data_IF_016444778572
#
_entry.id   IF_016444778572
#
_cell.length_a   1.000
_cell.length_b   1.000
_cell.length_c   1.000
_cell.angle_alpha   90.00
_cell.angle_beta   90.00
_cell.angle_gamma   90.00
#
_symmetry.space_group_name_H-M   'P 1'
#
loop_
_entity.id
_entity.type
_entity.pdbx_description
1 polymer ?
#
# COMPACT_ATOMS: atom_id res chain seq x y z
N UNK A 1 -54.97 -68.99 -28.88
CA UNK A 1 -55.83 -67.87 -27.79
C UNK A 1 -54.94 -67.27 -26.76
N UNK A 2 -55.36 -66.44 -26.61
CA UNK A 2 -54.60 -64.86 -26.29
C UNK A 2 -53.37 -64.16 -26.89
N UNK A 3 -53.76 -63.29 -27.50
CA UNK A 3 -52.70 -62.46 -28.43
C UNK A 3 -52.15 -61.82 -27.01
N UNK A 4 -50.92 -61.48 -26.70
CA UNK A 4 -50.21 -60.09 -26.32
C UNK A 4 -49.75 -58.98 -27.26
N UNK A 5 -50.20 -57.96 -26.76
CA UNK A 5 -49.78 -56.76 -27.07
C UNK A 5 -48.50 -56.57 -26.57
N UNK A 6 -47.21 -56.23 -27.62
CA UNK A 6 -46.23 -55.27 -26.75
C UNK A 6 -46.11 -53.95 -27.29
N UNK A 7 -46.10 -52.82 -26.12
CA UNK A 7 -46.16 -52.03 -26.86
C UNK A 7 -44.92 -50.58 -26.82
N UNK A 8 -44.46 -50.40 -27.76
CA UNK A 8 -43.55 -49.78 -28.61
C UNK A 8 -42.95 -48.56 -27.57
N UNK A 9 -41.86 -48.72 -26.91
CA UNK A 9 -41.13 -47.96 -25.79
C UNK A 9 -40.41 -46.61 -26.84
N UNK A 10 -41.02 -45.51 -26.85
CA UNK A 10 -40.58 -44.29 -27.37
C UNK A 10 -39.13 -43.96 -26.45
N UNK A 11 -38.18 -44.00 -27.28
CA UNK A 11 -36.81 -43.47 -26.54
C UNK A 11 -36.61 -42.01 -27.10
N UNK A 12 -37.16 -41.26 -25.47
CA UNK A 12 -36.83 -40.02 -25.93
C UNK A 12 -35.45 -39.58 -26.08
N UNK A 13 -34.58 -39.10 -27.20
CA UNK A 13 -33.57 -38.93 -26.88
C UNK A 13 -33.43 -37.08 -26.72
N UNK A 14 -33.05 -37.08 -25.35
CA UNK A 14 -32.50 -35.30 -24.69
C UNK A 14 -31.52 -35.28 -25.09
N UNK A 15 -31.35 -34.36 -26.50
CA UNK A 15 -30.45 -33.92 -26.29
C UNK A 15 -29.64 -32.25 -25.76
N UNK A 16 -29.23 -32.78 -24.32
CA UNK A 16 -28.53 -31.64 -23.58
C UNK A 16 -27.57 -31.04 -24.46
N UNK A 17 -28.36 -29.80 -25.56
CA UNK A 17 -26.91 -28.94 -25.45
C UNK A 17 -26.97 -27.90 -24.80
N UNK A 18 -25.59 -28.38 -24.22
CA UNK A 18 -24.66 -27.19 -22.84
C UNK A 18 -24.07 -26.44 -24.15
N UNK A 19 -24.96 -25.32 -23.74
CA UNK A 19 -24.21 -23.77 -24.05
C UNK A 19 -23.10 -23.72 -23.13
N UNK A 20 -22.33 -23.99 -23.62
CA UNK A 20 -20.35 -23.15 -22.88
C UNK A 20 -20.75 -21.54 -23.60
N UNK A 21 -21.55 -20.81 -22.66
CA UNK A 21 -21.62 -19.48 -22.28
C UNK A 21 -19.75 -19.41 -21.91
N UNK A 22 -18.74 -19.65 -23.42
CA UNK A 22 -17.32 -18.65 -22.35
C UNK A 22 -17.71 -17.99 -22.80
N UNK A 23 -17.39 -17.18 -21.08
CA UNK A 23 -17.10 -15.42 -20.73
C UNK A 23 -16.44 -15.55 -21.70
N UNK A 24 -16.06 -14.83 -22.52
CA UNK A 24 -15.49 -13.88 -23.22
C UNK A 24 -14.20 -13.15 -22.34
N UNK A 25 -13.23 -13.62 -22.24
CA UNK A 25 -12.71 -13.02 -21.34
C UNK A 25 -12.52 -11.32 -22.51
N UNK A 26 -12.73 -10.36 -21.88
CA UNK A 26 -12.31 -9.05 -22.48
C UNK A 26 -11.03 -9.24 -22.04
N UNK A 27 -10.07 -8.84 -23.83
CA UNK A 27 -8.71 -8.42 -23.58
C UNK A 27 -8.47 -7.59 -22.99
N UNK A 28 -6.88 -7.66 -22.05
CA UNK A 28 -6.37 -6.69 -21.27
C UNK A 28 -6.17 -4.99 -21.74
N UNK A 29 -6.31 -4.27 -21.39
CA UNK A 29 -6.22 -2.71 -22.24
C UNK A 29 -5.01 -2.67 -22.00
N UNK A 30 -4.54 -2.24 -23.74
CA UNK A 30 -3.22 -1.70 -24.37
C UNK A 30 -2.98 -0.28 -23.26
N UNK A 31 -1.99 -0.40 -22.99
CA UNK A 31 -1.18 0.92 -22.21
C UNK A 31 -0.72 1.79 -24.01
N UNK A 32 -1.74 2.44 -24.33
CA UNK A 32 -1.40 3.60 -25.47
C UNK A 32 -0.47 4.89 -24.91
N UNK A 33 -0.22 5.13 -23.68
CA UNK A 33 0.41 6.64 -23.61
C UNK A 33 1.09 6.80 -24.57
N UNK A 34 2.21 5.90 -24.95
CA UNK A 34 3.48 6.01 -25.75
C UNK A 34 2.94 6.69 -27.41
N UNK A 35 1.50 6.37 -27.48
CA UNK A 35 0.90 7.36 -28.75
C UNK A 35 0.34 8.62 -28.73
N UNK A 36 0.24 8.80 -27.34
CA UNK A 36 -0.62 9.91 -27.00
C UNK A 36 0.03 11.71 -27.31
N UNK A 37 -0.25 12.49 -27.61
CA UNK A 37 0.64 13.74 -27.21
C UNK A 37 0.26 14.39 -25.65
N UNK A 38 1.08 14.59 -24.99
CA UNK A 38 1.15 15.16 -23.58
C UNK A 38 1.35 16.70 -23.58
N UNK A 39 0.85 17.37 -23.65
CA UNK A 39 1.08 18.93 -23.14
C UNK A 39 0.76 19.58 -21.92
N UNK A 40 1.86 20.26 -21.27
CA UNK A 40 1.95 20.63 -20.11
C UNK A 40 1.65 21.91 -20.19
N UNK A 41 0.81 22.84 -19.15
CA UNK A 41 1.01 24.24 -18.85
C UNK A 41 2.06 25.00 -18.94
N UNK A 42 3.55 24.67 -18.22
CA UNK A 42 4.86 24.81 -18.28
C UNK A 42 5.41 24.86 -19.64
N UNK A 43 5.88 25.93 -20.45
CA UNK A 43 6.81 25.83 -21.20
C UNK A 43 7.95 24.98 -21.71
N UNK A 44 9.23 24.97 -20.08
CA UNK A 44 10.27 24.30 -19.65
C UNK A 44 10.34 22.98 -19.53
N UNK A 45 9.25 22.08 -19.42
CA UNK A 45 9.62 20.73 -18.94
C UNK A 45 8.99 19.72 -20.60
N UNK A 46 9.41 18.90 -20.69
CA UNK A 46 9.75 17.51 -21.55
C UNK A 46 8.07 16.74 -20.79
N UNK A 47 6.59 16.27 -21.95
CA UNK A 47 6.42 15.76 -20.96
C UNK A 47 6.53 13.92 -21.20
N UNK A 48 7.72 14.41 -21.61
CA UNK A 48 8.72 12.48 -21.36
C UNK A 48 8.69 12.35 -19.97
N UNK A 49 9.08 12.72 -19.36
CA UNK A 49 9.50 12.74 -17.99
C UNK A 49 8.07 12.39 -17.17
N UNK A 50 6.89 12.21 -17.79
CA UNK A 50 6.02 11.56 -17.05
C UNK A 50 4.93 10.65 -18.37
N UNK A 51 6.07 10.08 -18.82
CA UNK A 51 5.61 8.72 -19.62
C UNK A 51 6.90 7.95 -19.83
N UNK A 52 7.81 8.09 -18.96
CA UNK A 52 9.08 7.13 -19.21
C UNK A 52 9.03 5.68 -18.76
N UNK A 53 8.14 5.70 -17.33
CA UNK A 53 7.96 4.23 -16.73
C UNK A 53 8.45 4.62 -15.36
N UNK A 54 9.42 5.81 -15.28
CA UNK A 54 10.13 6.43 -14.27
C UNK A 54 9.66 6.67 -12.96
N UNK A 55 9.70 6.46 -12.06
CA UNK A 55 8.57 7.28 -10.97
C UNK A 55 10.17 8.20 -10.49
N UNK A 56 11.17 7.99 -10.93
CA UNK A 56 12.07 9.16 -10.14
C UNK A 56 12.24 10.02 -11.10
N UNK A 57 11.68 9.97 -12.39
CA UNK A 57 11.40 11.67 -12.56
C UNK A 57 10.03 11.54 -12.78
N UNK A 58 9.92 13.50 -12.95
CA UNK A 58 8.82 13.85 -12.65
C UNK A 58 8.71 15.27 -13.38
N UNK A 59 7.81 15.89 -14.05
CA UNK A 59 7.01 17.40 -13.95
C UNK A 59 6.44 17.87 -12.50
N UNK A 60 6.50 19.05 -12.14
CA UNK A 60 5.71 20.17 -12.16
C UNK A 60 5.55 21.06 -12.28
N UNK A 61 4.26 21.79 -11.91
CA UNK A 61 4.04 23.39 -12.87
C UNK A 61 4.62 24.06 -11.81
N UNK A 62 5.34 25.70 -12.53
CA UNK A 62 5.20 26.48 -11.97
C UNK A 62 4.15 26.53 -10.75
N UNK A 63 4.74 27.70 -9.92
CA UNK A 63 3.36 28.07 -8.50
C UNK A 63 2.55 29.14 -9.65
N UNK A 64 1.41 28.76 -10.68
CA UNK A 64 0.56 29.18 -11.26
C UNK A 64 -1.15 28.95 -10.98
N UNK A 65 -1.70 30.05 -11.49
CA UNK A 65 -3.06 29.66 -11.34
C UNK A 65 -3.72 28.57 -12.17
N UNK A 66 -4.82 28.23 -12.38
CA UNK A 66 -5.06 26.80 -13.09
C UNK A 66 -4.10 26.21 -13.48
N UNK A 67 -3.01 25.69 -13.21
CA UNK A 67 -2.31 24.46 -13.73
C UNK A 67 -2.77 23.64 -14.36
N UNK A 68 -2.55 22.86 -15.61
CA UNK A 68 -3.15 21.72 -16.53
C UNK A 68 -1.96 21.15 -17.45
N UNK A 69 -2.53 19.90 -17.25
CA UNK A 69 -2.15 18.91 -18.06
C UNK A 69 -2.91 18.57 -19.64
N UNK A 70 -3.00 18.40 -20.43
CA UNK A 70 -4.05 17.41 -21.19
C UNK A 70 -3.37 16.36 -22.25
N UNK A 71 -3.93 15.23 -22.33
CA UNK A 71 -3.56 14.12 -22.52
C UNK A 71 -4.19 14.25 -23.76
N UNK A 72 -3.88 13.82 -25.15
CA UNK A 72 -4.65 13.21 -26.74
C UNK A 72 -4.11 12.35 -27.53
N UNK A 73 -5.07 11.65 -28.28
CA UNK A 73 -4.70 10.64 -28.64
C UNK A 73 -5.16 10.49 -30.03
N UNK A 74 -4.82 9.51 -30.70
CA UNK A 74 -6.06 9.54 -32.34
C UNK A 74 -6.67 8.36 -32.00
N UNK A 75 -6.56 7.37 -31.01
CA UNK A 75 -7.44 6.00 -30.72
C UNK A 75 -8.56 6.74 -29.31
N UNK A 76 -9.64 6.07 -29.18
CA UNK A 76 -10.07 6.43 -27.95
C UNK A 76 -9.40 6.26 -26.63
N UNK A 77 -9.62 7.00 -25.96
CA UNK A 77 -8.68 6.72 -23.91
C UNK A 77 -10.14 6.28 -23.45
N UNK A 78 -9.82 4.61 -23.09
CA UNK A 78 -10.76 4.64 -21.97
C UNK A 78 -10.55 4.30 -20.88
N UNK A 79 -8.93 4.71 -20.33
CA UNK A 79 -8.63 4.66 -18.79
C UNK A 79 -7.25 6.14 -18.52
N UNK A 80 -7.56 6.89 -17.44
CA UNK A 80 -6.74 7.68 -16.84
C UNK A 80 -5.70 6.98 -15.91
N UNK A 81 -4.61 6.88 -15.96
CA UNK A 81 -4.17 6.82 -14.34
C UNK A 81 -2.95 7.71 -13.95
N UNK A 82 -3.16 8.44 -12.86
CA UNK A 82 -2.35 9.50 -12.79
C UNK A 82 -1.61 9.15 -11.25
N UNK A 83 -0.42 9.93 -11.51
CA UNK A 83 0.81 9.19 -10.13
C UNK A 83 0.95 10.55 -10.03
N UNK A 84 0.25 10.90 -8.75
CA UNK A 84 1.33 12.58 -8.43
C UNK A 84 2.28 12.49 -7.73
N UNK A 85 2.95 13.23 -8.59
CA UNK A 85 4.47 13.73 -7.26
C UNK A 85 3.76 14.82 -6.65
N UNK A 86 3.02 15.76 -6.83
CA UNK A 86 2.61 16.84 -5.98
C UNK A 86 1.28 16.86 -6.32
N UNK A 87 0.59 16.70 -5.37
CA UNK A 87 -1.21 16.51 -5.20
C UNK A 87 -1.54 18.40 -4.89
N UNK A 88 -2.72 19.10 -6.21
CA UNK A 88 -3.30 20.24 -5.30
C UNK A 88 -3.99 19.65 -4.55
N UNK A 89 -4.65 20.54 -3.55
CA UNK A 89 -5.97 20.37 -2.96
C UNK A 89 -7.25 20.27 -3.68
N UNK A 90 -7.16 20.70 -5.08
CA UNK A 90 -8.30 20.20 -5.91
C UNK A 90 -7.93 19.60 -6.40
N UNK A 91 -8.94 19.24 -8.06
CA UNK A 91 -8.71 19.02 -9.33
C UNK A 91 -9.68 18.46 -10.25
N UNK A 92 -9.15 18.28 -11.62
CA UNK A 92 -10.61 17.71 -12.22
C UNK A 92 -10.27 17.39 -13.54
N UNK A 93 -10.42 16.08 -13.69
CA UNK A 93 -10.79 15.47 -14.73
C UNK A 93 -11.61 15.88 -16.08
N UNK A 94 -11.21 16.41 -17.52
CA UNK A 94 -11.87 17.08 -18.08
C UNK A 94 -11.67 16.15 -19.73
N UNK A 95 -12.85 16.61 -20.31
CA UNK A 95 -13.13 16.00 -21.90
C UNK A 95 -13.17 17.13 -22.80
N UNK A 96 -12.79 17.36 -23.23
CA UNK A 96 -13.13 18.77 -24.35
C UNK A 96 -14.03 18.02 -25.58
N UNK A 97 -14.84 19.25 -25.80
CA UNK A 97 -16.48 19.41 -26.59
C UNK A 97 -16.09 19.09 -27.35
N UNK A 98 -16.86 19.24 -28.84
CA UNK A 98 -17.07 19.66 -30.41
C UNK A 98 -17.16 21.13 -29.59
N UNK A 99 -16.08 22.23 -30.28
CA UNK A 99 -16.09 23.90 -30.18
C UNK A 99 -14.70 24.47 -28.89
N UNK A 100 -14.67 23.05 -28.24
CA UNK A 100 -13.76 23.39 -27.22
C UNK A 100 -13.61 24.03 -26.03
N UNK A 101 -14.63 23.83 -25.95
CA UNK A 101 -15.25 23.73 -24.37
C UNK A 101 -14.91 22.68 -23.41
N UNK A 102 -14.46 22.83 -22.25
CA UNK A 102 -13.70 21.55 -21.73
C UNK A 102 -15.09 21.48 -20.36
N UNK A 103 -16.16 19.98 -20.07
CA UNK A 103 -16.62 19.50 -19.59
C UNK A 103 -15.83 18.68 -18.16
N UNK A 104 -16.20 18.58 -17.06
CA UNK A 104 -15.70 17.98 -16.27
C UNK A 104 -16.75 16.63 -16.08
N UNK A 105 -15.59 15.90 -15.80
CA UNK A 105 -15.77 13.94 -15.94
C UNK A 105 -16.05 13.88 -14.40
N UNK A 106 -14.92 14.32 -13.95
CA UNK A 106 -14.40 13.38 -12.77
C UNK A 106 -14.12 14.91 -11.28
N UNK A 107 -14.47 15.00 -10.62
CA UNK A 107 -13.94 15.96 -9.18
C UNK A 107 -12.59 15.11 -8.79
N UNK A 108 -11.48 15.76 -8.70
CA UNK A 108 -10.22 15.03 -8.49
C UNK A 108 -10.73 14.24 -6.90
N UNK A 109 -9.89 12.94 -6.39
CA UNK A 109 -10.02 12.21 -5.37
C UNK A 109 -8.59 12.54 -4.75
N UNK A 110 -8.37 13.70 -3.65
CA UNK A 110 -7.06 13.81 -3.34
C UNK A 110 -6.75 12.82 -2.52
N UNK A 111 -7.40 11.97 -1.64
CA UNK A 111 -7.08 10.77 -1.31
C UNK A 111 -5.86 10.32 -0.82
N UNK A 112 -5.47 9.87 -2.58
CA UNK A 112 -4.54 8.74 -3.31
C UNK A 112 -4.05 9.34 -3.91
N UNK A 113 -2.44 9.25 -3.54
CA UNK A 113 -1.37 9.59 -5.27
C UNK A 113 -1.31 9.15 -6.56
N UNK A 114 -1.90 7.71 -6.08
CA UNK A 114 -1.91 6.79 -7.50
C UNK A 114 -3.68 6.99 -7.64
N UNK A 115 -4.19 7.61 -9.03
CA UNK A 115 -5.79 7.65 -9.05
C UNK A 115 -5.68 6.83 -10.56
N UNK A 116 -6.50 6.25 -10.73
CA UNK A 116 -7.28 5.61 -12.18
C UNK A 116 -8.22 5.75 -12.34
N UNK A 117 -8.98 6.52 -13.36
CA UNK A 117 -10.60 7.37 -14.17
C UNK A 117 -10.53 6.33 -14.68
N UNK A 118 -11.58 5.30 -15.03
CA UNK A 118 -12.78 5.23 -15.73
C UNK A 118 -13.15 6.42 -17.29
N UNK A 119 -12.67 6.01 -18.41
CA UNK A 119 -13.03 7.12 -19.43
C UNK A 119 -13.79 6.74 -20.33
N UNK A 120 -14.44 6.95 -21.40
CA UNK A 120 -15.86 6.64 -22.31
C UNK A 120 -15.11 6.67 -23.50
N UNK A 121 -14.08 6.17 -23.50
CA UNK A 121 -13.56 6.40 -25.70
C UNK A 121 -13.15 7.98 -26.08
N UNK A 122 -13.23 8.51 -25.02
CA UNK A 122 -12.98 10.42 -25.38
C UNK A 122 -11.13 10.58 -25.79
N UNK A 123 -11.36 11.30 -26.73
CA UNK A 123 -9.71 11.41 -27.56
C UNK A 123 -8.99 12.69 -26.95
N UNK A 124 -9.39 13.46 -26.39
CA UNK A 124 -8.85 14.85 -25.62
C UNK A 124 -9.19 14.80 -24.43
N UNK A 125 -8.52 14.73 -23.35
CA UNK A 125 -8.43 14.90 -21.89
C UNK A 125 -7.70 15.96 -21.30
N UNK A 126 -8.02 16.54 -20.21
CA UNK A 126 -7.44 17.78 -19.16
C UNK A 126 -7.51 17.26 -17.88
N UNK A 127 -6.65 16.83 -17.38
CA UNK A 127 -6.03 17.30 -15.87
C UNK A 127 -5.89 18.68 -15.59
N UNK A 128 -6.85 19.38 -14.38
CA UNK A 128 -6.96 21.03 -14.42
C UNK A 128 -6.98 21.15 -13.25
N UNK A 129 -6.97 22.45 -12.81
CA UNK A 129 -6.74 22.67 -10.95
C UNK A 129 -7.66 24.43 -10.94
N UNK A 130 -9.15 23.71 -10.81
CA UNK A 130 -9.99 25.29 -11.01
C UNK A 130 -9.95 26.23 -9.94
N UNK A 131 -9.18 26.02 -8.59
CA UNK A 131 -8.93 27.14 -8.28
C UNK A 131 -8.03 28.33 -8.28
N UNK A 132 -8.93 29.87 -7.95
CA UNK A 132 -8.04 31.06 -8.52
C UNK A 132 -7.27 30.84 -7.90
N UNK A 133 -6.36 30.28 -6.60
CA UNK A 133 -5.10 30.62 -6.23
C UNK A 133 -4.04 29.98 -6.78
N UNK A 134 -2.56 30.71 -6.57
CA UNK A 134 -1.65 29.64 -7.42
C UNK A 134 -1.52 28.85 -6.43
N UNK A 135 -0.98 27.67 -6.96
CA UNK A 135 -0.79 26.25 -6.61
C UNK A 135 0.07 25.73 -7.39
N UNK A 136 0.61 24.50 -7.23
CA UNK A 136 1.38 23.81 -8.09
C UNK A 136 0.22 22.43 -8.27
N UNK A 137 1.01 21.82 -9.13
CA UNK A 137 0.40 20.35 -9.80
C UNK A 137 1.59 19.76 -10.29
N UNK A 138 2.01 17.85 -9.99
CA UNK A 138 3.16 17.68 -10.67
C UNK A 138 2.51 16.01 -10.56
N UNK A 139 3.71 15.00 -11.50
CA UNK A 139 3.22 13.71 -11.91
C UNK A 139 4.53 13.21 -12.01
N UNK A 140 4.76 11.95 -11.25
CA UNK A 140 5.83 11.08 -11.88
C UNK A 140 5.45 10.36 -13.10
N UNK A 141 4.01 9.77 -13.22
CA UNK A 141 3.83 9.48 -14.16
C UNK A 141 2.20 9.97 -14.87
N UNK A 142 1.89 9.30 -15.88
CA UNK A 142 0.91 9.33 -16.41
C UNK A 142 0.31 8.21 -17.43
N UNK A 143 -0.65 7.43 -17.15
CA UNK A 143 -1.19 6.18 -18.37
C UNK A 143 -2.55 6.37 -18.90
N UNK A 144 -2.43 6.03 -20.59
CA UNK A 144 -3.78 6.27 -20.96
C UNK A 144 -3.73 5.04 -21.34
N UNK A 145 -5.30 4.45 -21.34
CA UNK A 145 -5.51 3.04 -21.60
C UNK A 145 -6.23 2.62 -22.79
N UNK A 146 -6.15 2.06 -23.71
CA UNK A 146 -7.65 1.51 -24.89
C UNK A 146 -8.67 1.19 -24.29
N UNK A 147 -9.47 0.28 -25.29
CA UNK A 147 -10.89 -0.53 -24.43
C UNK A 147 -9.84 -2.01 -24.01
N UNK A 148 -11.09 -2.43 -23.07
CA UNK A 148 -9.86 -3.36 -22.20
C UNK A 148 -10.13 -3.58 -21.01
N UNK A 149 -9.98 -4.96 -19.94
CA UNK A 149 -9.77 -4.86 -18.82
C UNK A 149 -8.48 -4.02 -18.11
N UNK A 150 -8.55 -3.64 -17.14
CA UNK A 150 -7.67 -2.61 -16.76
C UNK A 150 -6.71 -3.45 -15.99
N UNK A 151 -5.14 -3.54 -16.50
CA UNK A 151 -4.01 -3.85 -16.02
C UNK A 151 -4.37 -4.07 -14.66
N UNK A 152 -3.79 -5.42 -14.14
CA UNK A 152 -3.70 -5.61 -12.34
C UNK A 152 -2.21 -4.89 -12.09
N UNK A 153 -1.53 -4.25 -12.62
CA UNK A 153 -0.29 -3.00 -11.72
C UNK A 153 -1.13 -1.86 -11.76
N UNK A 154 -2.55 -1.63 -12.15
CA UNK A 154 -3.26 -0.28 -12.31
C UNK A 154 -3.41 0.00 -10.41
N UNK A 155 -3.36 0.79 -10.30
CA UNK A 155 -3.88 0.98 -8.61
C UNK A 155 -5.30 1.13 -8.15
N UNK A 156 -6.14 0.76 -7.70
CA UNK A 156 -7.65 1.35 -7.19
C UNK A 156 -7.22 1.36 -6.04
N UNK A 157 -6.88 2.12 -5.03
CA UNK A 157 -6.96 2.09 -3.75
C UNK A 157 -8.29 2.28 -2.78
N UNK A 158 -8.30 1.20 -1.77
CA UNK A 158 -9.55 1.37 -0.96
C UNK A 158 -8.96 2.64 0.30
N UNK A 159 -9.84 3.34 0.88
CA UNK A 159 -9.37 3.92 2.02
C UNK A 159 -8.91 3.62 3.44
N UNK A 160 -8.19 4.17 4.23
CA UNK A 160 -7.95 3.81 5.48
C UNK A 160 -9.56 3.58 5.83
N UNK A 161 -9.45 2.46 6.53
CA UNK A 161 -10.48 1.88 7.63
C UNK A 161 -10.71 2.95 8.49
N UNK A 162 -11.78 2.95 9.71
CA UNK A 162 -11.98 3.94 10.61
C UNK A 162 -11.80 2.61 11.67
N UNK A 163 -11.72 1.57 11.65
CA UNK A 163 -10.97 -0.23 12.11
C UNK A 163 -10.33 -0.41 11.49
N UNK A 164 -9.18 -1.24 11.66
CA UNK A 164 -8.57 -2.13 11.40
C UNK A 164 -8.40 -2.99 12.48
N UNK A 165 -8.08 -4.72 11.96
CA UNK A 165 -7.68 -5.83 13.06
C UNK A 165 -6.31 -5.57 13.29
N UNK A 166 -5.53 -5.36 12.35
CA UNK A 166 -3.95 -5.47 12.67
C UNK A 166 -3.35 -4.45 12.08
N UNK A 167 -2.60 -3.28 12.71
CA UNK A 167 -1.92 -2.57 12.59
C UNK A 167 -0.04 -2.96 11.81
N UNK A 168 0.10 -2.76 11.04
CA UNK A 168 1.94 -2.88 10.87
C UNK A 168 2.59 -1.32 10.64
N UNK A 169 3.26 -1.38 11.70
CA UNK A 169 4.09 0.26 11.98
C UNK A 169 5.16 0.07 11.55
N UNK A 170 5.84 0.63 10.64
CA UNK A 170 7.11 0.58 10.37
C UNK A 170 7.70 1.83 10.10
N UNK A 171 9.00 1.86 10.00
CA UNK A 171 9.45 3.14 9.84
C UNK A 171 9.81 4.13 8.48
N UNK A 172 10.54 3.60 7.73
CA UNK A 172 10.33 4.10 6.38
C UNK A 172 9.45 2.75 5.46
N UNK A 173 9.32 3.40 3.78
CA UNK A 173 8.91 2.56 2.91
C UNK A 173 9.96 1.25 2.39
N UNK A 174 9.52 0.91 2.85
CA UNK A 174 10.85 -0.79 2.43
C UNK A 174 10.87 -2.05 3.77
N UNK A 175 10.90 -0.82 5.02
CA UNK A 175 11.19 -1.70 6.09
C UNK A 175 9.49 -2.56 6.23
N UNK A 176 8.47 -2.02 5.98
CA UNK A 176 7.41 -3.04 5.64
C UNK A 176 7.47 -4.16 5.06
N UNK A 177 7.80 -4.22 3.91
CA UNK A 177 8.25 -5.37 3.30
C UNK A 177 9.52 -5.96 3.37
N UNK A 178 11.05 -5.23 3.50
CA UNK A 178 11.60 -6.56 4.20
C UNK A 178 11.86 -6.91 5.74
N UNK A 179 11.03 -6.52 6.43
CA UNK A 179 10.94 -7.19 7.84
C UNK A 179 9.44 -7.26 8.05
N UNK A 180 8.61 -7.28 7.63
CA UNK A 180 6.80 -7.12 7.76
C UNK A 180 6.20 -7.85 6.63
N UNK A 181 7.05 -7.88 5.58
CA UNK A 181 6.15 -8.19 4.28
C UNK A 181 5.33 -9.44 4.56
N UNK A 182 6.47 -10.35 4.77
CA UNK A 182 5.82 -11.76 4.74
C UNK A 182 4.49 -11.95 5.72
N UNK A 183 4.71 -11.48 7.00
CA UNK A 183 3.14 -11.68 7.82
C UNK A 183 2.22 -10.97 7.28
N UNK A 184 2.68 -9.81 6.71
CA UNK A 184 1.84 -8.85 5.85
C UNK A 184 0.95 -9.95 4.61
N UNK A 185 1.73 -10.25 3.84
CA UNK A 185 0.82 -11.31 2.89
C UNK A 185 0.09 -12.28 3.19
N UNK A 186 0.53 -13.12 4.62
CA UNK A 186 -0.40 -14.06 5.36
C UNK A 186 -1.07 -13.38 6.07
N UNK A 187 -1.50 -12.43 6.61
CA UNK A 187 -2.36 -12.07 7.53
C UNK A 187 -3.34 -11.21 6.42
N UNK A 188 -2.69 -10.29 5.49
CA UNK A 188 -3.42 -9.76 4.57
C UNK A 188 -4.63 -10.12 3.27
N UNK A 189 -3.28 -11.60 2.77
CA UNK A 189 -3.82 -12.20 1.50
C UNK A 189 -4.35 -13.86 2.24
N UNK A 190 -3.70 -14.31 2.29
CA UNK A 190 -4.26 -15.72 2.55
C UNK A 190 -4.94 -15.60 4.12
N UNK A 191 -5.33 -14.66 4.72
CA UNK A 191 -6.12 -14.79 6.23
C UNK A 191 -7.40 -13.75 5.90
N UNK A 192 -7.03 -13.13 4.45
CA UNK A 192 -7.93 -12.46 4.39
C UNK A 192 -8.60 -10.91 5.60
N UNK A 193 -7.49 -10.51 6.47
CA UNK A 193 -7.47 -10.13 7.40
C UNK A 193 -7.72 -8.50 7.01
N UNK A 194 -8.60 -7.25 7.89
CA UNK A 194 -8.83 -6.14 7.58
C UNK A 194 -7.05 -5.49 8.27
N UNK A 195 -6.24 -5.50 7.14
CA UNK A 195 -5.07 -4.68 7.53
C UNK A 195 -4.81 -3.26 7.25
N UNK A 196 -3.71 -2.52 8.14
CA UNK A 196 -3.43 -1.14 7.68
C UNK A 196 -1.52 -0.73 8.15
N UNK A 197 -0.84 -0.74 7.22
CA UNK A 197 0.19 -0.21 6.86
C UNK A 197 0.42 1.58 7.21
N UNK A 198 1.41 1.07 8.21
CA UNK A 198 2.07 2.40 8.57
C UNK A 198 3.14 3.59 8.33
N UNK A 199 3.45 4.20 7.93
CA UNK A 199 4.92 4.32 7.83
C UNK A 199 5.15 5.67 8.80
N UNK A 200 6.22 6.24 9.91
CA UNK A 200 6.60 6.51 10.31
C UNK A 200 6.98 8.21 9.58
N UNK A 201 7.86 7.95 8.69
CA UNK A 201 7.85 8.73 8.00
C UNK A 201 7.98 9.50 6.70
N UNK A 202 8.18 10.90 6.09
CA UNK A 202 7.09 11.43 5.33
C UNK A 202 6.94 10.57 4.09
N UNK A 203 8.57 10.28 3.50
CA UNK A 203 9.42 10.41 2.60
C UNK A 203 9.53 11.08 1.49
N UNK A 204 10.03 10.88 0.75
CA UNK A 204 9.90 11.97 -0.42
C UNK A 204 9.12 11.28 -1.44
N UNK A 205 8.48 11.74 -2.82
CA UNK A 205 7.30 11.28 -3.33
C UNK A 205 8.20 9.85 -4.37
N UNK A 206 9.12 9.92 -4.41
CA UNK A 206 9.65 8.61 -5.29
C UNK A 206 9.49 7.68 -4.37
N UNK A 207 10.12 7.62 -2.95
CA UNK A 207 9.59 6.70 -2.21
C UNK A 207 8.19 6.13 -1.90
N UNK A 208 7.56 6.96 -1.67
CA UNK A 208 6.21 6.94 -1.54
C UNK A 208 5.71 6.18 -2.74
N UNK A 209 5.72 6.46 -4.03
CA UNK A 209 5.15 5.45 -4.64
C UNK A 209 5.50 4.12 -5.01
N UNK A 210 7.14 4.26 -4.99
CA UNK A 210 7.91 2.73 -4.22
C UNK A 210 7.06 1.82 -3.70
N UNK A 211 6.88 2.58 -2.47
CA UNK A 211 6.00 1.89 -1.24
C UNK A 211 4.55 1.55 -1.28
N UNK A 212 3.86 2.36 -2.58
CA UNK A 212 2.48 1.80 -3.35
C UNK A 212 2.80 0.77 -3.96
N UNK A 213 3.62 1.01 -4.77
CA UNK A 213 3.80 -0.01 -5.87
C UNK A 213 4.13 -1.71 -4.88
N UNK A 214 5.53 -1.03 -4.13
CA UNK A 214 5.09 -2.66 -2.98
C UNK A 214 4.40 -3.44 -2.92
N UNK A 215 3.04 -2.23 -1.92
CA UNK A 215 2.34 -2.79 -1.42
C UNK A 215 1.61 -3.63 -2.31
N UNK A 216 1.03 -2.92 -3.25
CA UNK A 216 -0.01 -3.07 -4.34
C UNK A 216 0.58 -5.08 -4.64
N UNK A 217 1.85 -4.71 -5.38
CA UNK A 217 2.37 -6.20 -5.73
C UNK A 217 2.28 -6.97 -4.16
N UNK A 218 2.58 -6.96 -3.50
CA UNK A 218 2.07 -7.42 -2.45
C UNK A 218 0.97 -8.12 -2.18
N UNK A 219 0.10 -7.45 -2.74
CA UNK A 219 -1.31 -7.94 -2.71
C UNK A 219 -2.64 -6.66 -1.75
N UNK A 220 -1.57 -5.91 -1.49
CA UNK A 220 -2.40 -5.03 -0.12
C UNK A 220 -3.33 -3.87 -1.08
N UNK A 221 -4.28 -3.67 -0.73
CA UNK A 221 -5.45 -2.55 -1.56
C UNK A 221 -6.07 -1.69 -0.37
N UNK A 222 -5.69 -1.34 0.68
CA UNK A 222 -5.98 -0.39 1.45
C UNK A 222 -4.73 0.61 1.41
N UNK A 223 -5.24 2.16 1.27
CA UNK A 223 -4.03 3.01 1.02
C UNK A 223 -3.13 2.98 2.17
N UNK A 224 -1.80 3.17 2.58
CA UNK A 224 -1.17 3.09 3.64
C UNK A 224 -1.37 4.65 4.22
N UNK A 225 -0.91 4.56 5.93
CA UNK A 225 -0.77 6.17 6.48
C UNK A 225 0.65 6.46 6.75
N UNK A 226 0.51 7.46 5.80
CA UNK A 226 2.27 8.16 5.86
C UNK A 226 2.02 9.25 6.82
N UNK A 227 3.12 9.11 7.69
CA UNK A 227 3.40 10.40 8.80
C UNK A 227 4.39 11.31 8.03
N UNK A 228 4.65 12.45 8.97
CA UNK A 228 5.07 13.71 8.16
C UNK A 228 6.42 13.99 8.39
N UNK A 229 7.10 12.51 9.58
CA UNK A 229 8.33 13.08 10.74
C UNK A 229 9.22 12.61 9.42
N UNK A 230 10.99 13.54 9.45
CA UNK A 230 11.64 13.71 8.72
C UNK A 230 12.61 12.23 8.88
N UNK A 231 13.02 11.58 7.77
CA UNK A 231 13.91 10.97 7.71
C UNK A 231 15.14 10.92 8.57
N UNK A 232 15.76 10.25 9.23
CA UNK A 232 16.95 11.03 10.02
C UNK A 232 17.97 9.70 10.26
N UNK A 233 19.11 9.81 9.94
CA UNK A 233 20.06 8.75 9.87
C UNK A 233 20.90 9.28 10.96
N UNK A 234 20.67 9.23 12.32
CA UNK A 234 21.02 9.64 13.78
C UNK A 234 22.51 8.41 13.90
N UNK A 235 23.41 8.51 14.65
CA UNK A 235 24.01 7.61 15.15
C UNK A 235 23.55 5.95 15.94
N UNK A 236 23.50 5.16 15.58
CA UNK A 236 22.96 4.18 16.03
C UNK A 236 22.50 3.61 17.35
N UNK A 237 23.52 3.95 17.95
CA UNK A 237 23.35 3.70 19.55
C UNK A 237 22.65 5.17 20.12
N UNK A 238 22.22 5.87 19.38
CA UNK A 238 21.48 7.46 19.97
C UNK A 238 20.10 7.54 19.50
N UNK A 239 19.36 6.35 20.34
CA UNK A 239 17.52 6.71 20.26
C UNK A 239 17.02 8.15 20.45
N UNK A 240 18.01 8.77 21.75
CA UNK A 240 17.35 10.10 21.73
C UNK A 240 17.66 11.43 21.23
N UNK A 241 18.65 10.98 20.13
CA UNK A 241 19.01 11.48 19.07
C UNK A 241 17.55 11.18 17.89
N UNK A 242 17.58 10.23 17.70
CA UNK A 242 16.49 10.48 16.42
C UNK A 242 15.40 10.81 16.71
N UNK A 243 15.12 10.59 18.49
CA UNK A 243 13.76 11.53 18.62
C UNK A 243 13.97 13.32 18.75
N UNK A 244 14.82 13.46 19.22
CA UNK A 244 15.09 15.26 18.77
C UNK A 244 15.20 15.89 17.82
N UNK A 245 15.43 15.03 16.52
CA UNK A 245 15.66 15.51 15.48
C UNK A 245 14.67 14.99 14.45
N UNK A 246 13.52 14.46 14.79
CA UNK A 246 12.05 14.29 14.57
C UNK A 246 10.97 15.28 15.07
N UNK A 247 11.90 16.00 16.21
CA UNK A 247 11.01 16.85 16.90
C UNK A 247 10.58 16.90 18.28
N UNK A 248 10.78 15.71 18.64
CA UNK A 248 10.82 15.33 20.16
C UNK A 248 9.87 13.87 20.46
N UNK A 249 10.06 13.44 21.38
CA UNK A 249 9.53 12.32 22.29
C UNK A 249 7.75 12.63 22.32
N UNK A 250 7.54 13.44 22.47
CA UNK A 250 6.23 13.36 23.06
C UNK A 250 5.41 13.54 21.60
N UNK A 251 5.98 14.57 20.88
CA UNK A 251 5.49 14.50 19.07
C UNK A 251 5.30 13.19 18.64
N UNK A 252 6.17 12.36 18.57
CA UNK A 252 6.29 10.90 17.89
C UNK A 252 5.89 9.96 18.53
N UNK A 253 5.40 9.88 20.00
CA UNK A 253 4.48 9.32 20.91
C UNK A 253 3.17 9.50 20.41
N UNK A 254 2.93 10.84 20.43
CA UNK A 254 1.32 11.33 20.37
C UNK A 254 0.55 10.74 18.94
N UNK A 255 1.73 11.02 17.78
CA UNK A 255 1.42 10.20 16.80
C UNK A 255 0.41 9.38 16.42
N UNK A 256 1.60 8.01 17.28
CA UNK A 256 1.63 6.94 17.08
C UNK A 256 0.33 6.79 18.14
N UNK A 257 0.36 7.23 19.46
CA UNK A 257 -1.17 7.23 20.15
C UNK A 257 -2.43 8.00 19.44
N UNK A 258 -2.21 8.50 18.59
CA UNK A 258 -3.25 9.03 18.09
C UNK A 258 -3.96 7.81 16.25
N UNK A 259 -2.92 7.33 15.81
CA UNK A 259 -3.12 6.58 14.85
C UNK A 259 -3.72 5.15 15.78
N UNK A 260 -3.36 4.82 17.16
CA UNK A 260 -3.93 3.77 17.58
C UNK A 260 -5.81 3.67 18.07
N UNK A 261 -5.40 5.69 18.34
CA UNK A 261 -7.47 5.94 18.48
C UNK A 261 -8.18 5.98 17.23
N UNK A 262 -7.39 6.06 16.14
CA UNK A 262 -7.95 6.49 15.01
C UNK A 262 -8.26 5.30 14.29
N UNK A 263 -7.22 4.45 14.32
CA UNK A 263 -7.12 3.17 13.70
C UNK A 263 -8.32 2.33 14.04
N UNK A 264 -8.22 2.19 15.62
CA UNK A 264 -8.88 0.91 16.61
C UNK A 264 -8.07 -0.38 16.37
N UNK A 265 -6.47 -0.73 15.81
CA UNK A 265 -6.46 -1.56 16.03
C UNK A 265 -6.57 -2.89 17.05
N UNK A 266 -6.85 -4.26 16.72
CA UNK A 266 -7.07 -5.17 17.77
C UNK A 266 -5.37 -5.74 18.26
N UNK A 267 -4.68 -5.90 17.40
CA UNK A 267 -3.23 -6.21 17.11
C UNK A 267 -2.26 -5.51 16.23
N UNK A 268 -1.23 -5.10 17.14
CA UNK A 268 -0.34 -4.25 15.96
C UNK A 268 1.12 -5.06 16.31
N UNK A 269 1.72 -4.47 15.22
CA UNK A 269 3.37 -5.64 14.92
C UNK A 269 3.71 -4.05 14.06
N UNK A 270 5.20 -4.35 14.93
CA UNK A 270 6.41 -3.29 14.96
C UNK A 270 7.55 -3.76 14.76
N UNK A 271 8.67 -2.46 14.32
CA UNK A 271 9.80 -3.31 14.30
C UNK A 271 10.69 -3.59 15.50
N UNK A 272 12.03 -4.18 15.33
CA UNK A 272 12.47 -4.49 16.72
C UNK A 272 13.05 -3.51 17.53
N UNK A 273 12.98 -3.49 18.89
CA UNK A 273 13.17 -2.54 20.28
C UNK A 273 14.93 -2.06 19.97
N UNK A 274 15.69 -3.11 19.40
CA UNK A 274 16.91 -2.65 19.32
C UNK A 274 17.38 -2.51 17.67
N UNK A 275 16.15 -2.15 17.03
CA UNK A 275 16.16 -1.97 15.66
C UNK A 275 17.09 -2.90 14.56
N UNK A 276 16.69 -3.71 13.48
CA UNK A 276 16.97 -4.07 13.23
C UNK A 276 18.51 -3.15 11.96
N UNK A 277 19.48 -4.13 11.80
CA UNK A 277 20.83 -3.09 12.09
C UNK A 277 21.70 -2.24 12.91
N UNK A 278 20.56 -1.93 13.71
CA UNK A 278 20.88 -0.65 14.76
C UNK A 278 20.48 0.64 14.65
N UNK A 279 19.43 0.58 13.65
CA UNK A 279 18.95 1.52 13.35
C UNK A 279 18.55 2.51 14.28
N UNK A 280 18.49 3.77 14.33
CA UNK A 280 17.97 4.92 15.60
C UNK A 280 16.53 4.63 15.47
N UNK A 281 15.89 5.23 14.13
CA UNK A 281 14.39 5.64 14.06
C UNK A 281 13.70 4.01 14.19
N UNK A 282 14.44 3.18 13.82
CA UNK A 282 13.45 1.45 14.17
C UNK A 282 13.10 1.30 15.54
N UNK A 283 14.41 1.98 16.34
CA UNK A 283 14.28 1.28 17.91
C UNK A 283 13.31 2.84 18.32
N UNK A 284 12.83 3.75 17.62
CA UNK A 284 11.98 5.27 18.12
C UNK A 284 10.99 4.52 18.09
N UNK A 285 10.59 3.84 16.58
CA UNK A 285 8.93 3.44 16.33
C UNK A 285 9.11 2.40 16.88
N UNK A 286 9.41 1.19 17.46
CA UNK A 286 9.26 0.63 18.58
C UNK A 286 8.93 1.04 19.77
N UNK A 287 9.88 1.77 20.62
CA UNK A 287 9.70 2.45 21.56
C UNK A 287 8.19 3.10 21.49
N UNK A 288 7.83 4.17 20.31
CA UNK A 288 7.01 4.48 20.37
C UNK A 288 5.99 3.76 20.53
N UNK A 289 5.64 2.75 19.80
CA UNK A 289 4.54 1.84 19.70
C UNK A 289 4.25 1.12 20.73
N UNK A 290 5.33 0.71 21.61
CA UNK A 290 4.93 0.54 23.37
C UNK A 290 4.82 1.20 24.48
N UNK A 291 5.26 2.63 24.20
CA UNK A 291 4.66 3.69 24.86
C UNK A 291 3.41 3.63 24.90
N UNK A 292 2.74 3.74 23.69
CA UNK A 292 1.25 3.91 22.83
C UNK A 292 0.53 3.43 23.20
N UNK A 293 0.85 1.82 23.40
CA UNK A 293 -0.23 0.93 23.77
C UNK A 293 -0.79 1.33 25.50
N UNK A 294 -0.27 2.29 25.90
CA UNK A 294 -0.94 2.42 27.51
C UNK A 294 -1.60 3.84 26.90
N UNK A 295 -0.76 4.40 26.50
CA UNK A 295 -1.40 5.94 26.38
C UNK A 295 -2.63 5.94 25.41
N UNK A 296 -3.14 5.07 24.80
CA UNK A 296 -4.20 5.25 23.44
C UNK A 296 -5.18 4.82 24.32
N UNK A 297 -5.48 4.05 25.32
CA UNK A 297 -6.03 4.16 26.56
C UNK A 297 -5.97 5.06 27.79
N UNK A 298 -5.43 5.94 27.33
CA UNK A 298 -5.23 6.98 29.08
C UNK A 298 -6.02 8.26 28.45
N UNK A 299 -7.44 8.59 29.03
CA UNK A 299 -8.29 9.54 29.17
C UNK A 299 -7.54 11.00 29.79
N UNK A 300 -6.16 10.97 30.01
CA UNK A 300 -5.56 11.99 30.33
C UNK A 300 -4.27 12.44 29.67
N UNK A 301 -4.35 11.92 28.30
CA UNK A 301 -3.12 11.98 27.49
C UNK A 301 -3.46 12.71 26.04
N UNK A 302 -2.90 13.31 25.49
CA UNK A 302 -3.12 14.13 24.14
C UNK A 302 -4.91 14.03 23.91
N UNK A 303 -4.90 15.30 24.69
CA UNK A 303 -6.64 15.65 24.38
C UNK A 303 -7.29 15.89 22.98
N UNK A 304 -6.35 16.35 22.00
CA UNK A 304 -6.78 16.65 20.32
C UNK A 304 -7.12 15.20 20.04
N UNK A 305 -6.47 14.19 20.03
CA UNK A 305 -6.75 12.77 19.36
C UNK A 305 -7.90 12.03 20.25
N UNK A 306 -7.54 12.60 21.64
CA UNK A 306 -9.11 12.34 22.44
C UNK A 306 -10.06 12.80 22.03
N UNK A 307 -10.36 14.58 21.75
CA UNK A 307 -11.58 14.62 20.90
C UNK A 307 -11.89 14.41 20.28
N UNK A 308 -10.93 14.00 19.04
CA UNK A 308 -11.47 13.28 17.83
C UNK A 308 -12.01 11.80 17.65
N UNK A 309 -11.27 10.94 18.46
CA UNK A 309 -11.13 9.50 18.45
C UNK A 309 -12.02 8.90 19.69
N UNK A 310 -11.68 9.11 20.63
CA UNK A 310 -12.07 8.90 21.90
C UNK A 310 -10.53 8.09 22.53
N UNK A 311 -10.91 6.62 23.37
CA UNK A 311 -9.10 6.13 23.94
C UNK A 311 -9.81 4.82 23.11
N UNK A 312 -8.46 4.26 23.12
CA UNK A 312 -8.70 2.67 22.70
C UNK A 312 -8.02 2.18 22.90
N UNK A 313 -8.19 0.55 23.31
CA UNK A 313 -7.65 -0.62 23.99
C UNK A 313 -6.79 -1.35 22.80
N UNK A 314 -5.36 -1.06 22.69
CA UNK A 314 -5.08 -2.37 21.92
C UNK A 314 -4.92 -3.35 22.48
N UNK A 315 -5.09 -5.01 21.90
CA UNK A 315 -5.28 -6.13 22.52
C UNK A 315 -4.14 -6.72 22.69
N UNK A 316 -3.25 -6.77 21.77
CA UNK A 316 -1.85 -7.29 21.29
C UNK A 316 -0.62 -6.48 20.88
N UNK A 317 0.76 -6.40 21.61
CA UNK A 317 1.35 -5.84 20.62
C UNK A 317 2.81 -6.76 20.13
N UNK A 318 3.15 -7.05 19.08
CA UNK A 318 3.73 -7.74 18.53
C UNK A 318 5.53 -6.72 18.20
N UNK A 319 6.60 -7.06 18.28
CA UNK A 319 7.87 -6.68 18.34
C UNK A 319 8.43 -7.92 17.24
N UNK A 320 9.11 -7.36 16.10
CA UNK A 320 9.96 -8.29 15.32
C UNK A 320 11.17 -8.52 16.17
N UNK A 321 11.42 -10.08 16.00
CA UNK A 321 12.96 -10.51 17.20
C UNK A 321 12.72 -10.17 18.68
N UNK A 322 11.47 -9.82 19.27
CA UNK A 322 11.19 -9.97 20.91
C UNK A 322 11.10 -10.96 21.39
N UNK A 323 11.68 -11.14 23.22
CA UNK A 323 11.63 -11.70 23.88
C UNK A 323 11.93 -13.42 23.70
N UNK A 324 11.32 -14.38 24.15
CA UNK A 324 12.57 -15.75 24.20
C UNK A 324 11.32 -16.56 23.07
N UNK A 325 11.76 -18.09 22.82
CA UNK A 325 11.10 -18.65 21.85
C UNK A 325 10.01 -19.04 22.82
N UNK A 326 9.20 -19.23 24.06
CA UNK A 326 8.29 -19.24 24.90
C UNK A 326 6.85 -18.00 24.66
N UNK A 327 7.42 -17.16 24.26
CA UNK A 327 6.98 -15.51 23.78
C UNK A 327 6.91 -15.27 22.52
N UNK A 328 7.29 -15.78 21.35
CA UNK A 328 7.88 -15.76 20.04
C UNK A 328 6.35 -16.54 19.60
N UNK A 329 5.88 -15.97 18.14
CA UNK A 329 5.11 -16.62 17.19
C UNK A 329 5.76 -16.72 16.38
N UNK A 330 6.24 -17.92 15.26
CA UNK A 330 7.36 -18.33 14.29
C UNK A 330 6.74 -18.86 12.90
N UNK A 331 5.92 -18.61 11.97
CA UNK A 331 5.34 -18.97 10.85
C UNK A 331 6.24 -19.41 9.97
N UNK A 332 6.18 -20.35 9.11
CA UNK A 332 6.87 -21.41 8.10
C UNK A 332 6.17 -20.03 6.87
N UNK A 333 6.84 -19.40 6.25
CA UNK A 333 7.22 -18.40 5.07
C UNK A 333 7.60 -19.42 3.83
N UNK A 334 8.16 -20.66 4.26
CA UNK A 334 8.21 -21.38 3.16
C UNK A 334 7.67 -22.03 2.18
N UNK A 335 6.40 -22.04 2.64
CA UNK A 335 4.70 -22.86 2.28
C UNK A 335 4.17 -21.89 0.86
N UNK A 336 4.50 -22.75 -0.23
CA UNK A 336 3.70 -22.00 -1.44
C UNK A 336 1.58 -22.04 -0.93
N UNK A 337 1.44 -20.69 -0.94
CA UNK A 337 -0.33 -20.55 -0.69
C UNK A 337 -0.80 -20.17 -1.61
N UNK A 338 -1.89 -20.87 -2.02
CA UNK A 338 -2.86 -21.28 -3.18
C UNK A 338 -3.35 -19.38 -3.59
N UNK A 339 -3.42 -18.84 -2.41
CA UNK A 339 -3.81 -17.04 -2.63
C UNK A 339 -2.80 -16.42 -3.17
N UNK A 340 -1.40 -17.21 -3.00
CA UNK A 340 -0.23 -15.97 -3.79
C UNK A 340 -0.11 -16.39 -4.87
N UNK A 341 -1.12 -17.51 -5.79
CA UNK A 341 -1.33 -18.12 -6.68
C UNK A 341 0.51 -19.16 -7.15
N UNK A 342 0.60 -19.55 -6.07
CA UNK A 342 1.19 -20.49 -5.64
C UNK A 342 2.73 -20.53 -5.14
N UNK A 343 2.86 -18.82 -4.85
CA UNK A 343 4.14 -18.34 -4.24
C UNK A 343 4.13 -18.50 -2.70
N UNK A 344 4.78 -18.52 -2.08
CA UNK A 344 5.47 -18.48 -0.76
C UNK A 344 5.14 -16.83 0.03
N UNK A 345 4.89 -16.57 0.93
CA UNK A 345 5.28 -15.04 1.80
C UNK A 345 6.26 -14.63 1.06
N UNK A 346 7.59 -15.04 1.15
CA UNK A 346 8.70 -14.52 1.24
C UNK A 346 8.97 -14.29 -0.26
N UNK A 347 8.70 -14.72 -1.14
CA UNK A 347 8.61 -14.75 -2.67
C UNK A 347 7.91 -13.51 -2.96
N UNK A 348 6.83 -13.78 -2.68
CA UNK A 348 6.02 -12.38 -2.83
C UNK A 348 6.71 -11.12 -2.03
N UNK A 349 6.98 -11.01 -0.75
CA UNK A 349 7.90 -10.26 -0.79
C UNK A 349 8.87 -9.89 -1.59
N UNK A 350 9.75 -10.50 -1.54
CA UNK A 350 10.60 -10.20 -2.36
C UNK A 350 10.36 -9.44 -3.96
N UNK A 351 9.22 -10.12 -4.16
CA UNK A 351 8.95 -9.26 -5.68
C UNK A 351 7.96 -7.80 -5.58
N UNK A 352 7.72 -8.10 -4.37
CA UNK A 352 7.20 -6.05 -3.49
C UNK A 352 8.21 -5.13 -3.16
N UNK A 353 9.26 -5.88 -2.65
CA UNK A 353 10.74 -4.67 -2.78
C UNK A 353 10.99 -4.92 -3.99
N UNK A 354 11.14 -5.77 -4.81
CA UNK A 354 11.87 -5.23 -6.35
C UNK A 354 11.06 -3.36 -7.00
N UNK A 355 9.91 -3.86 -6.30
CA UNK A 355 9.51 -2.31 -6.40
C UNK A 355 9.97 -1.00 -5.86
N UNK A 356 10.88 -1.06 -4.95
CA UNK A 356 11.45 -0.02 -4.21
C UNK A 356 12.67 0.33 -5.26
N UNK A 357 12.61 0.41 -6.16
CA UNK A 357 14.25 0.70 -7.17
C UNK A 357 15.25 1.51 -6.91
N UNK A 358 14.99 2.63 -5.50
CA UNK A 358 15.80 3.25 -5.25
C UNK A 358 16.35 2.33 -3.90
N UNK A 359 16.23 1.22 -2.95
CA UNK A 359 16.66 0.71 -2.55
C UNK A 359 17.15 -0.86 -2.78
N UNK A 360 16.95 -1.14 -4.06
CA UNK A 360 17.09 -2.62 -4.17
C UNK A 360 18.43 -2.71 -4.71
N UNK A 361 19.68 -3.46 -4.39
CA UNK A 361 20.59 -3.60 -4.46
C UNK A 361 21.52 -2.42 -3.64
N UNK A 362 20.79 -1.54 -2.67
CA UNK A 362 21.84 -0.65 -1.86
C UNK A 362 22.47 -1.95 -0.84
N UNK A 363 23.52 -1.57 -0.63
CA UNK A 363 23.77 -2.24 0.71
C UNK A 363 25.00 -1.94 1.39
N UNK A 364 25.52 -2.91 2.40
CA UNK A 364 26.93 -2.17 3.20
C UNK A 364 27.99 -2.99 2.52
N UNK A 365 29.27 -1.89 2.67
CA UNK A 365 30.43 -2.69 2.23
C UNK A 365 30.97 -2.99 3.79
N UNK A 366 30.88 -4.33 4.38
CA UNK A 366 31.62 -4.42 5.60
C UNK A 366 32.87 -5.83 5.49
N UNK A 367 34.39 -5.27 5.42
CA UNK A 367 35.44 -5.78 5.26
C UNK A 367 35.69 -5.80 3.61
N UNK A 368 35.01 -5.27 2.77
CA UNK A 368 34.96 -5.44 1.74
C UNK A 368 33.98 -6.15 0.52
N UNK A 369 33.71 -6.63 1.58
CA UNK A 369 32.19 -7.79 0.87
C UNK A 369 31.04 -6.94 1.08
N UNK A 370 30.17 -6.50 -0.45
CA UNK A 370 28.99 -5.90 -0.14
C UNK A 370 27.72 -7.29 0.13
N UNK A 371 27.09 -6.52 1.10
CA UNK A 371 25.79 -7.40 1.39
C UNK A 371 24.55 -6.34 1.01
N UNK A 372 23.70 -6.78 0.08
CA UNK A 372 22.80 -6.29 -0.57
C UNK A 372 21.65 -6.04 0.32
N UNK A 373 20.35 -4.79 0.57
CA UNK A 373 19.94 -5.07 0.74
C UNK A 373 18.41 -5.52 -0.21
N UNK A 374 17.54 -6.68 0.46
CA UNK A 374 16.92 -7.75 0.26
C UNK A 374 16.19 -8.30 1.11
N UNK A 375 14.98 -9.19 0.79
CA UNK A 375 14.24 -10.18 1.76
C UNK A 375 15.15 -11.26 1.71
N UNK A 376 15.72 -12.12 1.05
CA UNK A 376 16.84 -13.06 1.31
C UNK A 376 17.64 -13.00 2.33
N UNK A 377 18.20 -11.71 1.94
CA UNK A 377 19.70 -11.41 2.66
C UNK A 377 19.15 -10.75 3.87
N UNK A 378 18.66 -9.91 4.36
CA UNK A 378 17.96 -8.89 5.53
C UNK A 378 17.10 -9.39 6.23
N UNK A 379 15.59 -9.91 5.84
CA UNK A 379 14.37 -10.49 6.57
C UNK A 379 14.42 -11.81 6.14
N UNK A 380 15.78 -12.53 5.86
CA UNK A 380 15.41 -14.00 6.17
C UNK A 380 16.75 -14.25 7.02
N UNK A 381 17.65 -13.96 6.11
CA UNK A 381 19.18 -14.57 6.94
C UNK A 381 19.30 -13.86 8.10
N UNK A 382 19.51 -12.16 7.90
CA UNK A 382 20.07 -11.19 9.53
C UNK A 382 19.53 -10.97 10.12
N UNK A 383 17.70 -10.92 9.67
CA UNK A 383 16.39 -10.29 10.60
C UNK A 383 15.36 -10.76 10.11
N UNK A 384 15.65 -12.53 10.59
CA UNK A 384 13.95 -13.87 10.33
C UNK A 384 12.81 -12.71 10.02
N UNK A 385 12.51 -12.42 9.63
CA UNK A 385 10.94 -11.74 9.55
C UNK A 385 9.39 -12.76 9.46
N UNK A 386 9.99 -13.65 9.95
CA UNK A 386 8.86 -14.82 10.64
C UNK A 386 9.09 -14.97 12.31
N UNK A 387 9.54 -13.95 12.89
CA UNK A 387 10.15 -14.58 14.27
C UNK A 387 9.38 -13.00 14.75
N UNK A 388 8.14 -13.14 15.76
CA UNK A 388 7.87 -12.18 16.75
C UNK A 388 7.13 -12.21 17.83
N UNK A 389 8.00 -11.43 18.98
CA UNK A 389 7.79 -11.15 20.09
C UNK A 389 5.99 -10.79 20.41
N UNK A 390 5.61 -11.65 21.62
CA UNK A 390 4.55 -10.73 22.20
C UNK A 390 5.04 -9.97 23.61
N UNK A 391 4.79 -8.43 23.05
CA UNK A 391 5.16 -7.62 23.95
C UNK A 391 4.36 -7.19 25.03
N UNK A 392 3.39 -7.13 24.73
CA UNK A 392 1.96 -6.82 25.86
C UNK A 392 0.96 -7.38 25.31
N UNK A 393 0.11 -7.95 25.81
CA UNK A 393 -1.62 -8.36 26.07
C UNK A 393 -2.04 -7.55 27.10
N UNK A 394 -3.57 -7.55 26.72
CA UNK A 394 -4.90 -7.97 27.22
C UNK A 394 -5.74 -8.75 27.46
N UNK A 395 -5.61 -9.43 26.32
CA UNK A 395 -6.50 -10.59 26.10
C UNK A 395 -5.70 -12.07 26.45
N UNK A 396 -4.64 -12.22 27.69
CA UNK A 396 -4.05 -13.31 27.71
C UNK A 396 -2.60 -13.50 26.89
N UNK A 397 -1.83 -14.54 26.96
CA UNK A 397 -0.65 -14.76 26.50
C UNK A 397 -0.87 -15.92 25.20
N UNK A 398 -0.42 -16.07 24.06
CA UNK A 398 -0.53 -16.90 22.67
C UNK A 398 0.07 -17.96 23.41
N UNK A 399 -1.35 -19.55 23.25
CA UNK A 399 -0.56 -20.47 23.86
C UNK A 399 -0.18 -21.61 22.48
N UNK A 400 -1.36 -21.39 21.09
CA UNK A 400 -0.40 -22.13 19.90
C UNK A 400 0.87 -21.45 19.39
N UNK A 401 0.98 -20.60 19.93
CA UNK A 401 2.25 -19.41 19.37
C UNK A 401 2.66 -19.54 17.51
N UNK A 402 1.51 -19.59 17.30
CA UNK A 402 0.82 -19.75 15.48
C UNK A 402 -0.20 -18.77 15.01
N UNK A 403 -0.51 -18.03 15.39
CA UNK A 403 -1.54 -16.92 15.19
C UNK A 403 -1.51 -15.42 16.19
N UNK A 404 -1.00 -14.64 15.65
CA UNK A 404 -1.24 -13.06 16.18
C UNK A 404 -2.60 -12.60 16.86
N UNK A 405 -3.81 -13.11 16.27
CA UNK A 405 -5.21 -13.00 16.75
C UNK A 405 -5.57 -13.85 17.75
N UNK A 406 -5.19 -14.71 17.97
CA UNK A 406 -5.38 -16.23 19.21
C UNK A 406 -5.91 -15.01 20.20
N UNK A 407 -7.16 -15.44 21.32
CA UNK A 407 -7.89 -15.11 22.34
C UNK A 407 -9.03 -13.51 21.99
N UNK A 408 -8.45 -13.10 20.34
CA UNK A 408 -9.25 -11.95 19.96
C UNK A 408 -10.94 -12.09 19.63
N UNK A 409 -11.62 -11.89 20.55
CA UNK A 409 -13.08 -11.80 20.35
C UNK A 409 -13.29 -11.39 18.85
N UNK A 410 -14.56 -12.43 18.44
CA UNK A 410 -15.04 -11.29 17.01
C UNK A 410 -14.21 -11.65 15.82
N UNK A 411 -13.26 -12.31 16.38
CA UNK A 411 -12.27 -12.63 15.19
C UNK A 411 -12.18 -14.07 14.74
N UNK A 412 -13.13 -14.66 13.70
CA UNK A 412 -12.92 -16.27 13.38
C UNK A 412 -12.09 -16.31 12.67
N UNK A 413 -11.47 -17.57 13.38
CA UNK A 413 -9.97 -17.92 12.99
C UNK A 413 -10.54 -18.50 10.82
#
# INVERSE_FOLDING_TARGET
>A
MRKWLIPCAAVLLCTLVLALCGAAYADEAENITGSCTVKLCSKNFKAAKITDGLYTSYWESDKTTHPWITVSSKDPIYGLYLCFQKMPEHYQVQREKSGGEWETLYEGDTRFHHMYYPIDGYKHLRVYVPDKGKTTMGFNEIFAFGEGEIPDWVQQWKPVPEKTEMLFLATHPDDDILFLGSVIAWYGIEKQRNITVAYLTKSNTTRRSEALNGLWELGIRTYPVFGEFRDVYANPNRISQAYKETGGKDKVQGWVTELYRRLKPEVVVTQDLEGEYGHPQHKMVADAACTAFELAADAGKYPDSLALYGTWEVKKLYIHLYGTPREQVEFDWTVPLDSLGGETPNERAADAYAMHKTQVGQGRKSNGVFTPFSVEEFGVKRYPNNIFGLYATRVGPDIGHDDMLENIEGIEE
#
